data_IF_666499913773
#
_entry.id   IF_666499913773
#
_cell.length_a   1.000
_cell.length_b   1.000
_cell.length_c   1.000
_cell.angle_alpha   90.00
_cell.angle_beta   90.00
_cell.angle_gamma   90.00
#
_symmetry.space_group_name_H-M   'P 1'
#
loop_
_entity.id
_entity.type
_entity.pdbx_description
1 polymer ?
#
# COMPACT_ATOMS: atom_id res chain seq x y z
N UNK A 1 3.44 -92.42 40.85
CA UNK A 1 3.34 -90.99 41.05
C UNK A 1 4.42 -90.38 40.45
N UNK A 2 4.35 -90.04 39.59
CA UNK A 2 5.86 -89.19 38.46
C UNK A 2 4.94 -88.19 38.49
N UNK A 3 7.06 -87.17 39.51
CA UNK A 3 7.32 -86.10 39.32
C UNK A 3 7.73 -85.36 37.52
N UNK A 4 6.65 -84.37 37.22
CA UNK A 4 7.04 -84.13 36.16
C UNK A 4 8.05 -83.15 36.66
N UNK A 5 8.99 -82.57 36.33
CA UNK A 5 10.17 -81.51 36.20
C UNK A 5 9.85 -80.38 34.85
N UNK A 6 9.71 -79.41 35.10
CA UNK A 6 9.47 -78.40 34.37
C UNK A 6 11.47 -77.94 34.44
N UNK A 7 11.06 -78.35 33.11
CA UNK A 7 12.79 -77.24 32.72
C UNK A 7 12.55 -75.81 32.41
N UNK A 8 12.63 -75.08 33.08
CA UNK A 8 12.58 -73.33 33.06
C UNK A 8 13.34 -73.09 31.63
N UNK A 9 13.18 -72.70 30.82
CA UNK A 9 13.66 -72.57 29.53
C UNK A 9 14.66 -71.24 29.83
N UNK A 10 16.01 -71.49 29.13
CA UNK A 10 16.82 -70.34 29.91
C UNK A 10 17.19 -69.28 28.58
N UNK A 11 16.11 -69.44 27.55
CA UNK A 11 16.49 -68.62 26.30
C UNK A 11 15.33 -66.98 26.47
N UNK A 12 14.02 -67.96 27.59
CA UNK A 12 13.50 -66.31 27.93
C UNK A 12 13.99 -65.47 28.46
N UNK A 13 14.72 -65.74 29.34
CA UNK A 13 15.57 -65.19 30.65
C UNK A 13 17.18 -63.90 29.70
N UNK A 14 17.28 -64.45 28.95
CA UNK A 14 18.84 -64.00 27.79
C UNK A 14 18.07 -62.91 27.25
N UNK A 15 16.60 -62.79 26.54
CA UNK A 15 15.68 -62.28 25.92
C UNK A 15 15.17 -60.70 27.03
N UNK A 16 14.55 -61.01 28.08
CA UNK A 16 14.34 -60.18 28.44
C UNK A 16 15.08 -59.18 29.21
N UNK A 17 15.93 -59.95 29.35
CA UNK A 17 17.82 -58.84 29.59
C UNK A 17 17.88 -57.64 28.61
N UNK A 18 18.26 -58.39 27.05
CA UNK A 18 18.30 -57.38 25.95
C UNK A 18 17.13 -56.27 25.85
N UNK A 19 15.95 -56.75 25.89
CA UNK A 19 14.98 -55.99 26.30
C UNK A 19 14.68 -55.03 27.16
N UNK A 20 15.44 -55.30 28.21
CA UNK A 20 15.61 -54.53 29.65
C UNK A 20 16.38 -53.43 29.40
N UNK A 21 17.63 -53.87 28.61
CA UNK A 21 18.87 -52.94 28.16
C UNK A 21 18.67 -51.76 27.19
N UNK A 22 17.89 -52.38 26.13
CA UNK A 22 17.35 -51.74 25.27
C UNK A 22 16.70 -50.52 25.63
N UNK A 23 15.47 -51.10 26.37
CA UNK A 23 14.10 -49.88 27.43
C UNK A 23 15.25 -48.81 27.81
N UNK A 24 16.24 -49.17 28.77
CA UNK A 24 16.61 -48.72 29.36
C UNK A 24 17.63 -47.69 28.71
N UNK A 25 18.34 -47.75 27.60
CA UNK A 25 18.74 -47.03 26.31
C UNK A 25 18.39 -46.34 25.84
N UNK A 26 17.02 -46.52 25.62
CA UNK A 26 15.82 -45.81 24.97
C UNK A 26 15.48 -44.77 26.33
N UNK A 27 15.47 -44.88 27.10
CA UNK A 27 15.12 -44.02 28.30
C UNK A 27 15.95 -43.18 28.18
N UNK A 28 17.24 -43.75 28.54
CA UNK A 28 18.35 -42.70 28.59
C UNK A 28 18.70 -41.34 27.68
N UNK A 29 18.45 -41.86 26.28
CA UNK A 29 18.31 -41.28 25.15
C UNK A 29 17.01 -40.25 24.80
N UNK A 30 15.90 -40.25 25.47
CA UNK A 30 14.76 -39.22 25.65
C UNK A 30 14.99 -38.62 26.61
N UNK A 31 15.99 -38.84 27.46
CA UNK A 31 15.74 -37.58 28.70
C UNK A 31 16.80 -36.92 28.39
N UNK A 32 18.27 -36.93 27.78
CA UNK A 32 19.37 -36.34 26.99
C UNK A 32 18.46 -35.60 25.91
N UNK A 33 17.50 -35.74 25.16
CA UNK A 33 17.15 -35.16 24.12
C UNK A 33 16.10 -33.41 24.82
N UNK A 34 15.64 -34.41 25.77
CA UNK A 34 14.54 -33.36 26.47
C UNK A 34 15.42 -32.34 27.35
N UNK A 35 16.26 -33.18 27.90
CA UNK A 35 17.71 -31.99 28.70
C UNK A 35 18.07 -31.08 27.77
N UNK A 36 18.55 -31.45 26.46
CA UNK A 36 18.76 -30.43 24.99
C UNK A 36 18.12 -29.28 24.89
N UNK A 37 16.76 -29.77 24.77
CA UNK A 37 15.59 -29.07 24.48
C UNK A 37 15.29 -28.10 25.24
N UNK A 38 15.41 -28.47 26.71
CA UNK A 38 15.03 -27.45 28.10
C UNK A 38 16.16 -26.52 27.81
N UNK A 39 17.79 -26.94 27.44
CA UNK A 39 18.64 -26.27 27.74
C UNK A 39 18.85 -25.15 26.49
N UNK A 40 18.62 -25.85 25.54
CA UNK A 40 17.46 -24.86 24.09
C UNK A 40 17.13 -23.67 24.29
N UNK A 41 15.81 -23.97 25.39
CA UNK A 41 14.86 -23.42 25.76
C UNK A 41 14.93 -21.88 26.40
N UNK A 42 16.32 -22.14 27.58
CA UNK A 42 16.55 -21.60 28.52
C UNK A 42 17.05 -20.59 28.28
N UNK A 43 18.26 -21.25 27.45
CA UNK A 43 19.60 -20.22 26.48
C UNK A 43 18.42 -19.16 25.65
N UNK A 44 17.84 -19.81 25.32
CA UNK A 44 16.69 -18.58 24.20
C UNK A 44 16.04 -17.95 25.29
N UNK A 45 15.38 -18.22 26.69
CA UNK A 45 15.00 -17.04 26.95
C UNK A 45 16.06 -16.25 27.73
N UNK A 46 17.01 -16.47 28.28
CA UNK A 46 18.27 -15.76 28.43
C UNK A 46 18.55 -14.77 27.31
N UNK A 47 18.66 -14.80 26.06
CA UNK A 47 19.65 -14.38 25.10
C UNK A 47 17.68 -12.66 24.34
N UNK A 48 16.60 -13.57 25.46
CA UNK A 48 15.51 -12.24 24.84
C UNK A 48 15.39 -11.87 25.96
N UNK A 49 15.92 -11.92 27.03
CA UNK A 49 15.84 -10.85 28.28
C UNK A 49 16.73 -9.97 28.51
N UNK A 50 17.88 -9.94 27.24
CA UNK A 50 18.67 -9.19 27.27
C UNK A 50 18.56 -8.15 26.05
N UNK A 51 17.05 -7.95 25.59
CA UNK A 51 17.02 -6.35 25.77
C UNK A 51 16.38 -5.43 26.91
N UNK A 52 17.55 -5.25 26.65
CA UNK A 52 17.32 -4.01 27.97
C UNK A 52 16.56 -2.89 27.13
N UNK A 53 15.56 -2.82 27.44
CA UNK A 53 14.44 -1.47 27.51
C UNK A 53 16.06 -0.32 27.39
N UNK A 54 15.86 0.40 26.24
CA UNK A 54 17.11 1.57 26.25
C UNK A 54 15.79 2.40 27.23
N UNK A 55 15.76 2.82 28.38
CA UNK A 55 14.94 3.45 29.34
C UNK A 55 15.31 4.86 28.08
N UNK A 56 14.48 5.36 27.34
CA UNK A 56 14.45 6.40 27.13
C UNK A 56 14.79 7.73 27.50
N UNK A 57 15.71 8.36 27.28
CA UNK A 57 16.23 9.42 28.63
C UNK A 57 14.85 10.13 28.73
N UNK A 58 14.91 10.02 30.30
CA UNK A 58 13.85 10.82 31.13
C UNK A 58 13.81 12.45 30.35
N UNK A 59 12.93 12.62 29.75
CA UNK A 59 13.23 14.05 29.43
C UNK A 59 13.15 15.37 30.14
N UNK A 60 14.03 15.89 30.57
CA UNK A 60 14.46 17.01 31.63
C UNK A 60 12.62 17.49 31.72
N UNK A 61 11.74 17.76 32.76
CA UNK A 61 10.83 18.13 32.79
C UNK A 61 10.72 19.62 32.04
N UNK A 62 10.12 19.16 30.66
CA UNK A 62 9.69 20.25 29.69
C UNK A 62 9.10 21.34 30.60
N UNK A 63 9.49 22.51 30.59
CA UNK A 63 8.58 23.88 31.42
C UNK A 63 7.58 23.96 31.09
N UNK A 64 6.31 23.94 31.56
CA UNK A 64 5.32 24.21 30.80
C UNK A 64 4.90 25.28 29.93
N UNK A 65 5.25 24.69 28.47
CA UNK A 65 5.24 25.66 27.41
C UNK A 65 3.73 26.08 27.50
N UNK A 66 3.97 27.15 28.07
CA UNK A 66 2.81 28.61 27.94
C UNK A 66 1.76 28.13 26.74
N UNK A 67 0.75 27.63 26.15
CA UNK A 67 -0.17 27.12 26.05
C UNK A 67 -0.58 27.72 24.81
N UNK A 68 0.48 28.30 23.69
CA UNK A 68 0.30 28.95 22.33
C UNK A 68 -1.21 28.66 22.03
N UNK A 69 -1.87 28.91 22.31
CA UNK A 69 -3.67 28.72 21.10
C UNK A 69 -2.49 29.13 20.10
N UNK A 70 -3.13 28.20 19.15
CA UNK A 70 -2.13 28.07 17.76
C UNK A 70 -3.83 29.54 16.95
N UNK A 71 -3.10 29.99 16.37
CA UNK A 71 -3.83 31.25 15.47
C UNK A 71 -4.80 31.07 14.91
N UNK A 72 -6.17 31.62 14.95
CA UNK A 72 -6.76 31.43 14.49
C UNK A 72 -6.81 31.60 13.05
N UNK A 73 -6.72 30.55 12.32
CA UNK A 73 -6.78 30.28 10.65
C UNK A 73 -7.92 30.05 9.94
N UNK A 74 -8.82 31.25 9.71
CA UNK A 74 -9.94 31.11 9.17
C UNK A 74 -9.74 30.47 7.74
N UNK A 75 -10.28 29.30 7.02
CA UNK A 75 -10.51 28.76 5.60
C UNK A 75 -11.78 28.88 5.17
N UNK A 76 -11.75 29.78 4.32
CA UNK A 76 -13.28 30.33 3.22
C UNK A 76 -13.02 29.39 2.05
N UNK A 77 -14.38 28.68 1.83
CA UNK A 77 -14.47 27.61 0.92
C UNK A 77 -14.26 28.73 -0.51
N UNK A 78 -13.68 28.70 -1.40
CA UNK A 78 -13.74 30.19 -2.48
C UNK A 78 -13.62 29.18 -3.90
N UNK A 79 -14.31 28.15 -3.82
CA UNK A 79 -13.94 26.91 -4.96
C UNK A 79 -14.62 27.45 -6.30
N UNK A 80 -16.44 27.69 -5.70
CA UNK A 80 -16.56 28.66 -7.00
C UNK A 80 -16.22 29.68 -7.57
N UNK A 81 -15.88 30.55 -6.68
CA UNK A 81 -15.39 31.81 -6.82
C UNK A 81 -13.86 32.02 -7.96
N UNK A 82 -13.29 30.77 -7.40
CA UNK A 82 -12.01 30.73 -8.23
C UNK A 82 -12.33 29.91 -9.47
N UNK A 83 -13.41 29.45 -10.45
CA UNK A 83 -13.68 29.02 -11.04
C UNK A 83 -13.86 27.31 -11.15
N UNK A 84 -13.45 26.72 -10.22
CA UNK A 84 -13.01 25.28 -10.01
C UNK A 84 -14.90 24.69 -10.43
N UNK A 85 -14.88 23.98 -11.26
CA UNK A 85 -15.99 23.24 -11.44
C UNK A 85 -15.37 21.47 -11.75
N UNK A 86 -14.93 21.12 -10.65
CA UNK A 86 -14.67 19.34 -10.34
C UNK A 86 -15.53 18.50 -9.16
N UNK A 87 -15.78 17.61 -10.05
CA UNK A 87 -16.32 16.55 -9.18
C UNK A 87 -15.51 15.50 -9.07
N UNK A 88 -15.14 14.47 -8.10
CA UNK A 88 -14.74 13.46 -7.87
C UNK A 88 -16.27 12.60 -8.32
N UNK A 89 -15.41 11.54 -8.94
CA UNK A 89 -16.39 10.07 -9.86
C UNK A 89 -15.19 8.94 -8.55
N UNK A 90 -16.00 8.12 -7.67
CA UNK A 90 -15.42 6.88 -7.38
C UNK A 90 -16.17 5.72 -8.00
N UNK A 91 -17.21 5.92 -8.65
CA UNK A 91 -17.62 4.72 -9.58
C UNK A 91 -18.90 3.69 -8.55
N UNK A 92 -19.46 4.38 -7.24
CA UNK A 92 -19.91 4.08 -6.09
C UNK A 92 -21.39 3.68 -6.94
N UNK A 93 -21.83 2.25 -7.12
CA UNK A 93 -23.40 2.35 -7.22
C UNK A 93 -23.50 1.10 -6.23
N UNK A 94 -23.12 0.52 -4.64
CA UNK A 94 -24.03 0.16 -4.05
C UNK A 94 -23.49 -1.15 -4.12
N UNK A 95 -22.32 -1.51 -4.63
CA UNK A 95 -21.17 -3.16 -4.58
C UNK A 95 -20.74 -2.94 -2.97
N UNK A 96 -20.11 -1.61 -2.61
CA UNK A 96 -19.21 -1.23 -1.71
C UNK A 96 -17.92 -2.07 -2.08
N UNK A 97 -17.13 -1.36 -3.03
CA UNK A 97 -15.91 -1.71 -3.37
C UNK A 97 -15.08 -1.16 -2.37
N UNK A 98 -13.78 -1.69 -2.60
CA UNK A 98 -13.16 -1.00 -1.22
C UNK A 98 -12.49 0.42 -2.42
N UNK A 99 -11.97 0.56 -3.43
CA UNK A 99 -11.42 1.71 -4.29
C UNK A 99 -12.79 2.57 -3.79
N UNK A 100 -13.95 2.75 -4.06
CA UNK A 100 -14.79 3.73 -3.92
C UNK A 100 -14.85 3.86 -2.74
N UNK A 101 -13.86 4.10 -1.67
CA UNK A 101 -13.67 4.55 -0.45
C UNK A 101 -12.52 5.66 -0.03
N UNK A 102 -11.59 5.31 -1.37
CA UNK A 102 -10.94 6.17 -1.47
C UNK A 102 -10.87 7.08 -2.13
N UNK A 103 -10.36 7.98 -1.76
CA UNK A 103 -10.26 9.75 -2.65
C UNK A 103 -8.96 9.62 -3.82
N UNK A 104 -8.92 10.66 -4.93
CA UNK A 104 -7.67 10.98 -5.66
C UNK A 104 -7.07 12.17 -5.65
N UNK A 105 -5.78 12.05 -5.46
CA UNK A 105 -4.80 12.87 -5.15
C UNK A 105 -4.84 14.47 -5.81
N UNK A 106 -4.24 15.23 -5.65
CA UNK A 106 -4.26 16.83 -6.20
C UNK A 106 -2.65 17.12 -6.34
N UNK A 107 -2.42 18.28 -7.10
CA UNK A 107 -1.00 18.68 -6.97
C UNK A 107 -1.25 20.01 -7.51
N UNK A 108 -0.48 20.86 -7.01
CA UNK A 108 -0.06 22.37 -7.40
C UNK A 108 1.56 22.58 -7.96
N UNK A 109 1.43 22.99 -8.88
CA UNK A 109 2.61 22.71 -9.71
C UNK A 109 2.73 23.93 -10.91
N UNK A 110 3.80 24.43 -11.37
CA UNK A 110 3.55 25.74 -12.46
C UNK A 110 3.80 24.64 -13.92
N UNK A 111 2.29 24.10 -14.30
CA UNK A 111 3.02 23.39 -15.65
C UNK A 111 3.21 24.49 -17.17
N UNK A 112 2.90 25.67 -17.13
CA UNK A 112 3.14 26.29 -18.14
C UNK A 112 4.37 27.62 -18.02
N UNK A 113 4.94 27.45 -16.89
CA UNK A 113 6.08 28.42 -16.63
C UNK A 113 6.25 29.70 -16.85
N UNK A 114 4.94 29.94 -16.23
CA UNK A 114 4.60 31.55 -16.08
C UNK A 114 5.16 31.47 -14.55
N UNK A 115 5.45 30.94 -13.60
CA UNK A 115 5.55 30.67 -12.02
C UNK A 115 4.78 30.99 -11.27
N UNK A 116 3.10 30.94 -11.26
CA UNK A 116 1.67 30.74 -10.90
C UNK A 116 1.93 29.05 -10.63
N UNK A 117 1.26 28.80 -9.56
CA UNK A 117 0.79 27.20 -9.15
C UNK A 117 -0.29 26.68 -9.53
N UNK A 118 -0.73 26.32 -11.14
CA UNK A 118 -1.88 25.28 -11.36
C UNK A 118 -2.28 24.47 -10.40
N UNK A 119 -3.56 23.79 -10.92
CA UNK A 119 -4.31 22.65 -10.09
C UNK A 119 -4.34 21.21 -10.52
N UNK A 120 -3.72 20.60 -10.74
CA UNK A 120 -3.97 19.62 -11.44
C UNK A 120 -5.39 18.29 -10.21
N UNK A 121 -6.06 17.96 -10.32
CA UNK A 121 -7.46 17.17 -9.58
C UNK A 121 -7.32 15.58 -10.28
N UNK A 122 -6.93 14.77 -9.71
CA UNK A 122 -7.19 13.10 -9.73
C UNK A 122 -8.71 12.87 -10.09
N UNK A 123 -9.30 12.10 -11.04
CA UNK A 123 -10.43 11.67 -10.66
C UNK A 123 -10.33 9.42 -11.04
N UNK A 124 -11.80 9.45 -10.15
CA UNK A 124 -11.85 7.84 -10.18
C UNK A 124 -12.90 7.90 -11.75
N UNK A 125 -12.95 6.62 -12.28
CA UNK A 125 -13.77 6.38 -12.81
C UNK A 125 -15.42 5.62 -12.43
N UNK A 126 -15.81 5.52 -13.65
CA UNK A 126 -16.60 3.85 -13.52
C UNK A 126 -16.25 3.06 -13.63
N UNK A 127 -16.84 1.85 -12.75
CA UNK A 127 -16.59 0.47 -13.46
C UNK A 127 -16.92 -0.02 -14.47
N UNK A 128 -16.34 -0.69 -15.06
CA UNK A 128 -16.43 -0.90 -17.07
C UNK A 128 -17.21 -1.90 -17.25
N UNK A 129 -18.28 -2.50 -16.24
CA UNK A 129 -19.38 -3.31 -16.62
C UNK A 129 -20.58 -2.47 -15.98
N UNK A 130 -20.46 -1.13 -15.82
CA UNK A 130 -21.54 -0.61 -15.46
C UNK A 130 -21.17 0.97 -15.96
N UNK A 131 -20.13 1.33 -17.15
CA UNK A 131 -20.54 2.63 -17.83
C UNK A 131 -21.37 2.53 -18.53
N UNK A 132 -22.60 3.31 -18.50
CA UNK A 132 -23.43 3.88 -19.45
C UNK A 132 -23.03 4.28 -20.74
N UNK A 133 -23.55 3.93 -21.65
CA UNK A 133 -22.90 3.88 -23.41
C UNK A 133 -22.47 5.68 -23.32
N UNK A 134 -23.72 6.20 -23.06
CA UNK A 134 -24.09 7.91 -23.06
C UNK A 134 -23.03 8.90 -22.70
N UNK A 135 -22.75 8.10 -21.20
CA UNK A 135 -21.71 9.01 -20.27
C UNK A 135 -20.74 9.42 -20.57
N UNK A 136 -20.07 10.78 -20.75
CA UNK A 136 -18.69 10.64 -20.62
C UNK A 136 -18.06 9.84 -19.59
N UNK A 137 -17.15 9.21 -19.88
CA UNK A 137 -16.06 9.21 -18.93
C UNK A 137 -15.85 10.28 -18.04
N UNK A 138 -15.24 10.29 -16.49
CA UNK A 138 -14.81 11.21 -16.01
C UNK A 138 -12.95 11.21 -16.41
N UNK A 139 -12.41 12.64 -15.97
CA UNK A 139 -11.60 12.72 -16.43
C UNK A 139 -10.53 13.27 -15.11
N UNK A 140 -8.94 13.43 -15.21
CA UNK A 140 -8.64 14.62 -13.83
C UNK A 140 -9.00 15.37 -14.86
N UNK A 141 -8.49 16.59 -13.97
CA UNK A 141 -8.91 18.16 -14.61
C UNK A 141 -7.74 18.68 -14.22
N UNK A 142 -6.85 19.74 -15.14
CA UNK A 142 -5.90 20.40 -15.43
C UNK A 142 -6.63 21.72 -14.99
N UNK A 143 -6.29 23.25 -13.87
CA UNK A 143 -6.82 24.32 -14.10
C UNK A 143 -5.48 25.16 -14.00
N UNK A 144 -5.40 25.94 -14.80
CA UNK A 144 -4.20 26.80 -15.07
C UNK A 144 -4.85 28.02 -14.21
N UNK A 145 -4.03 28.58 -13.33
CA UNK A 145 -4.31 29.80 -12.56
C UNK A 145 -3.91 31.50 -13.53
N UNK A 146 -4.80 31.75 -13.05
CA UNK A 146 -4.79 33.16 -14.09
C UNK A 146 -4.47 34.28 -13.68
N UNK A 147 -3.64 34.23 -12.43
CA UNK A 147 -3.63 35.39 -11.48
C UNK A 147 -4.61 35.57 -10.65
N UNK A 148 -4.72 36.08 -9.54
CA UNK A 148 -5.51 37.06 -8.99
C UNK A 148 -6.61 35.98 -8.50
N UNK A 149 -6.19 34.53 -7.95
CA UNK A 149 -7.01 33.62 -7.92
C UNK A 149 -8.12 33.19 -8.61
N UNK A 150 -8.56 33.41 -10.02
CA UNK A 150 -8.75 32.25 -11.14
C UNK A 150 -8.24 31.89 -11.58
N UNK A 151 -8.83 30.65 -11.79
CA UNK A 151 -8.64 29.26 -12.59
C UNK A 151 -9.21 28.93 -13.51
N UNK A 152 -8.71 28.44 -14.93
CA UNK A 152 -9.31 27.89 -16.04
C UNK A 152 -9.59 26.52 -16.07
N UNK A 153 -10.27 25.75 -17.05
CA UNK A 153 -9.84 24.43 -16.99
C UNK A 153 -9.61 24.50 -18.39
N UNK A 154 -8.07 23.96 -18.57
CA UNK A 154 -7.24 24.10 -19.46
C UNK A 154 -6.94 21.94 -20.20
N UNK A 155 -7.51 21.49 -19.25
CA UNK A 155 -7.44 20.00 -19.09
C UNK A 155 -7.37 19.61 -20.68
N UNK A 156 -8.31 19.53 -21.59
CA UNK A 156 -8.07 19.31 -22.90
C UNK A 156 -6.99 19.63 -23.86
N UNK A 157 -7.14 21.23 -24.00
CA UNK A 157 -5.67 21.81 -24.72
C UNK A 157 -4.51 21.18 -24.26
N UNK A 158 -4.74 20.80 -22.79
CA UNK A 158 -2.65 20.05 -22.31
C UNK A 158 -2.85 18.72 -22.47
N UNK A 159 -3.77 18.25 -23.17
CA UNK A 159 -3.81 16.70 -23.70
C UNK A 159 -4.31 15.88 -22.25
N UNK A 160 -4.98 16.22 -20.95
CA UNK A 160 -4.84 15.61 -19.90
C UNK A 160 -6.29 14.61 -20.41
N UNK A 161 -7.02 14.59 -21.06
CA UNK A 161 -8.56 14.21 -21.06
C UNK A 161 -8.46 12.75 -21.41
N UNK A 162 -7.96 12.00 -20.29
CA UNK A 162 -7.69 10.42 -20.38
C UNK A 162 -8.28 10.24 -19.62
N UNK A 163 -9.49 9.40 -19.46
CA UNK A 163 -10.13 8.39 -18.57
C UNK A 163 -9.26 7.55 -17.95
N UNK A 164 -9.18 6.91 -16.54
CA UNK A 164 -8.50 6.49 -15.37
C UNK A 164 -8.99 6.48 -14.17
N UNK A 165 -9.18 5.51 -13.63
CA UNK A 165 -9.33 5.04 -11.99
C UNK A 165 -7.98 5.55 -11.42
N UNK A 166 -7.69 6.80 -11.31
CA UNK A 166 -6.53 7.75 -10.97
C UNK A 166 -6.77 7.80 -9.20
N UNK A 167 -5.38 7.76 -8.47
CA UNK A 167 -5.31 7.90 -7.23
C UNK A 167 -4.27 8.94 -6.78
N UNK A 168 -3.19 8.95 -7.41
CA UNK A 168 -2.64 9.94 -6.99
C UNK A 168 -1.97 10.78 -8.35
N UNK A 169 -0.70 11.48 -8.13
CA UNK A 169 -0.24 12.35 -8.82
C UNK A 169 1.49 12.88 -8.34
N UNK A 170 2.76 12.21 -8.95
CA UNK A 170 4.06 12.88 -8.37
C UNK A 170 4.35 13.68 -9.91
N UNK A 171 5.09 14.86 -9.41
CA UNK A 171 5.18 15.57 -10.63
C UNK A 171 6.96 15.76 -10.18
N UNK A 172 7.33 16.10 -11.29
CA UNK A 172 8.72 16.15 -11.61
C UNK A 172 9.35 16.18 -12.87
N UNK A 173 10.63 17.04 -13.16
CA UNK A 173 11.43 17.03 -14.71
C UNK A 173 11.84 15.77 -14.57
N UNK A 174 11.36 14.57 -15.51
CA UNK A 174 12.15 13.89 -15.54
C UNK A 174 13.34 13.09 -16.34
N UNK A 175 13.13 14.37 -17.63
CA UNK A 175 14.35 14.30 -18.77
C UNK A 175 14.90 15.14 -18.73
N UNK A 176 14.66 15.98 -17.79
CA UNK A 176 14.89 17.48 -17.55
C UNK A 176 16.03 18.61 -18.81
N UNK A 177 14.34 18.46 -18.91
CA UNK A 177 14.17 19.88 -20.55
C UNK A 177 13.96 20.85 -19.42
N UNK A 178 13.80 20.73 -18.42
CA UNK A 178 12.81 21.92 -17.46
C UNK A 178 11.35 22.59 -17.39
N UNK A 179 10.84 21.27 -17.94
CA UNK A 179 9.35 21.60 -18.12
C UNK A 179 8.44 20.49 -16.86
N UNK A 180 7.78 20.71 -16.37
CA UNK A 180 7.50 20.07 -14.90
C UNK A 180 6.53 18.78 -15.76
N UNK A 181 6.58 17.79 -15.08
CA UNK A 181 6.06 16.25 -16.04
C UNK A 181 4.91 15.56 -14.82
N UNK A 182 4.32 14.68 -14.96
CA UNK A 182 2.83 14.38 -14.22
C UNK A 182 3.20 12.69 -14.47
N UNK A 183 3.59 11.66 -13.42
CA UNK A 183 3.14 10.72 -13.05
C UNK A 183 1.92 10.30 -12.35
N UNK A 184 0.88 9.70 -13.02
CA UNK A 184 0.00 9.60 -12.63
C UNK A 184 -0.45 7.76 -11.89
N UNK A 185 -0.80 7.69 -10.77
CA UNK A 185 -0.99 6.78 -10.46
C UNK A 185 -2.72 5.64 -10.16
N UNK A 186 -3.18 5.19 -10.81
CA UNK A 186 -4.53 4.25 -10.90
C UNK A 186 -4.55 3.05 -10.38
N UNK A 187 -5.77 2.44 -10.41
CA UNK A 187 -5.66 0.96 -10.39
C UNK A 187 -5.92 0.41 -11.13
N UNK A 188 -5.40 -0.11 -11.94
CA UNK A 188 -4.81 -0.48 -13.46
C UNK A 188 -3.75 0.14 -13.47
N UNK A 189 -3.44 1.06 -14.94
CA UNK A 189 -2.21 0.92 -15.72
C UNK A 189 -1.65 2.11 -15.25
N UNK A 190 -0.92 3.00 -14.69
CA UNK A 190 -0.36 3.97 -14.39
C UNK A 190 0.08 4.70 -15.92
N UNK A 191 0.17 6.49 -15.96
CA UNK A 191 0.42 6.85 -16.90
C UNK A 191 1.38 7.94 -16.43
N UNK A 192 2.70 7.97 -17.68
CA UNK A 192 3.69 9.14 -17.51
C UNK A 192 3.21 9.93 -18.66
N UNK A 193 2.77 11.48 -18.13
CA UNK A 193 2.71 12.56 -18.88
C UNK A 193 3.66 13.18 -19.45
N UNK A 194 4.33 13.28 -20.20
CA UNK A 194 5.94 14.21 -20.22
C UNK A 194 4.97 15.72 -20.89
N UNK A 195 5.29 16.49 -20.31
CA UNK A 195 5.34 18.14 -20.89
C UNK A 195 6.31 18.70 -21.76
N UNK A 196 5.92 19.39 -22.80
CA UNK A 196 6.57 19.72 -23.79
C UNK A 196 5.91 21.26 -23.66
N UNK A 197 6.34 22.26 -23.07
CA UNK A 197 5.63 23.53 -22.88
C UNK A 197 4.36 23.92 -23.00
N UNK A 198 3.61 23.66 -21.60
CA UNK A 198 2.10 23.42 -21.21
C UNK A 198 1.11 22.30 -22.04
N UNK A 199 1.97 21.19 -22.58
CA UNK A 199 0.70 20.62 -24.08
C UNK A 199 1.82 18.99 -23.23
N UNK A 200 1.04 18.17 -22.40
CA UNK A 200 1.30 16.87 -21.81
C UNK A 200 0.93 15.63 -23.12
N UNK A 201 2.03 15.28 -23.32
CA UNK A 201 2.10 13.56 -24.11
C UNK A 201 1.99 12.54 -23.34
N UNK A 202 1.39 11.39 -23.42
CA UNK A 202 1.17 9.96 -22.66
C UNK A 202 2.74 9.19 -23.77
N UNK A 203 3.82 9.08 -22.89
CA UNK A 203 4.71 8.39 -22.95
C UNK A 203 4.85 7.07 -22.43
N UNK A 204 4.03 6.60 -21.15
CA UNK A 204 4.14 5.42 -21.08
C UNK A 204 4.42 4.04 -21.14
N UNK A 205 4.04 4.34 -22.14
CA UNK A 205 4.08 3.22 -22.80
C UNK A 205 5.94 2.97 -23.32
N UNK A 206 6.69 4.00 -23.89
CA UNK A 206 7.84 4.61 -24.31
C UNK A 206 9.04 4.27 -22.99
N UNK A 207 8.43 4.60 -22.25
CA UNK A 207 9.24 4.77 -20.90
C UNK A 207 8.83 3.39 -20.03
N UNK A 208 8.03 2.38 -20.00
CA UNK A 208 7.50 1.34 -19.25
C UNK A 208 7.31 1.31 -18.29
N UNK A 209 6.51 2.33 -17.25
CA UNK A 209 5.86 2.54 -16.45
C UNK A 209 5.04 2.19 -16.07
N UNK A 210 3.81 1.72 -16.95
CA UNK A 210 2.42 1.58 -16.55
C UNK A 210 2.05 0.34 -15.51
N UNK A 211 3.36 0.06 -14.98
CA UNK A 211 3.17 -1.02 -13.66
C UNK A 211 2.41 -2.50 -14.60
N UNK A 212 1.62 -3.17 -13.34
CA UNK A 212 1.16 -4.69 -13.62
C UNK A 212 -0.13 -3.71 -14.31
N UNK A 213 -1.30 -4.43 -14.76
CA UNK A 213 -2.05 -4.11 -15.21
C UNK A 213 -3.29 -4.35 -14.73
N UNK A 214 -3.29 -5.58 -12.95
CA UNK A 214 -3.37 -5.73 -12.27
C UNK A 214 -3.11 -4.94 -10.83
N UNK A 215 -2.33 -4.11 -10.56
CA UNK A 215 -1.81 -3.20 -9.79
C UNK A 215 -2.98 -2.12 -9.10
N UNK A 216 -2.75 -1.93 -7.90
CA UNK A 216 -3.51 -0.95 -7.40
C UNK A 216 -2.27 0.13 -7.02
N UNK A 217 -2.17 0.82 -7.78
CA UNK A 217 -1.23 1.76 -7.20
C UNK A 217 -1.46 3.19 -6.68
N UNK A 218 -1.18 3.46 -5.56
CA UNK A 218 -1.69 4.64 -5.02
C UNK A 218 -0.91 5.83 -4.59
N UNK A 219 0.42 5.79 -4.58
CA UNK A 219 1.34 7.54 -4.70
C UNK A 219 2.30 6.99 -5.28
N UNK A 220 3.24 7.99 -5.81
CA UNK A 220 4.24 7.61 -6.42
C UNK A 220 5.20 9.05 -5.90
N UNK A 221 6.29 8.68 -6.11
CA UNK A 221 7.76 10.19 -5.80
C UNK A 221 8.69 9.84 -7.20
N UNK A 222 9.04 11.32 -7.45
CA UNK A 222 10.22 11.03 -8.40
C UNK A 222 11.40 11.56 -7.37
N UNK A 223 12.63 10.99 -7.69
CA UNK A 223 13.46 11.60 -6.54
C UNK A 223 15.09 11.09 -7.37
N UNK A 224 16.20 11.44 -6.75
CA UNK A 224 17.17 11.11 -7.42
C UNK A 224 17.94 10.23 -6.55
N UNK A 225 17.91 8.57 -6.66
CA UNK A 225 18.39 7.79 -5.68
C UNK A 225 19.68 7.46 -5.70
N UNK A 226 20.61 7.63 -6.78
CA UNK A 226 21.68 7.11 -6.70
C UNK A 226 22.55 8.43 -6.82
N UNK A 227 22.00 9.65 -7.00
CA UNK A 227 22.34 10.84 -7.19
C UNK A 227 23.43 10.82 -8.70
N UNK A 228 22.80 10.81 -9.35
CA UNK A 228 23.84 10.80 -10.69
C UNK A 228 23.21 12.25 -11.73
N UNK A 229 22.07 12.70 -11.05
CA UNK A 229 20.99 13.86 -11.58
C UNK A 229 20.17 13.96 -12.50
N UNK A 230 19.68 12.28 -12.84
CA UNK A 230 18.36 12.02 -13.08
C UNK A 230 17.17 11.51 -12.50
N UNK A 231 15.93 11.49 -12.41
CA UNK A 231 14.83 11.37 -11.52
C UNK A 231 14.87 10.01 -11.46
N UNK A 232 14.78 9.09 -10.56
CA UNK A 232 14.08 8.09 -10.57
C UNK A 232 12.73 8.00 -10.03
N UNK A 233 12.18 6.87 -10.17
CA UNK A 233 10.44 7.08 -9.87
C UNK A 233 10.20 5.60 -9.03
N UNK A 234 9.24 5.95 -8.03
CA UNK A 234 9.01 4.84 -6.98
C UNK A 234 7.26 5.00 -6.70
N UNK A 235 7.23 3.95 -6.78
CA UNK A 235 5.58 4.00 -7.47
C UNK A 235 4.83 2.87 -5.57
N UNK A 236 4.13 3.16 -5.12
CA UNK A 236 3.70 2.81 -4.03
C UNK A 236 2.26 1.83 -4.10
N UNK A 237 2.30 0.44 -3.95
CA UNK A 237 1.25 -0.23 -4.37
C UNK A 237 0.70 -0.50 -3.07
N UNK A 238 -0.82 -1.14 -2.98
CA UNK A 238 -1.66 -1.31 -2.01
C UNK A 238 -2.19 -2.55 -1.23
N UNK A 239 -3.11 -3.05 -2.44
CA UNK A 239 -2.99 -4.16 -2.02
C UNK A 239 -3.75 -5.39 -3.54
N UNK A 240 -3.54 -6.60 -3.41
CA UNK A 240 -4.09 -7.04 -4.75
C UNK A 240 -5.41 -6.99 -4.58
N UNK A 241 -6.02 -6.33 -5.69
CA UNK A 241 -7.12 -6.18 -5.67
C UNK A 241 -7.98 -6.13 -6.96
N UNK A 242 -9.05 -6.79 -7.07
CA UNK A 242 -10.31 -6.93 -8.26
C UNK A 242 -10.94 -7.23 -8.16
N UNK A 243 -12.30 -6.66 -8.73
CA UNK A 243 -14.15 -6.59 -8.12
C UNK A 243 -14.43 -8.13 -7.82
N UNK A 244 -13.78 -9.15 -8.48
CA UNK A 244 -14.17 -10.10 -7.97
C UNK A 244 -13.16 -10.56 -6.73
N UNK A 245 -12.14 -10.41 -6.20
CA UNK A 245 -11.52 -10.66 -5.17
C UNK A 245 -12.41 -10.00 -3.78
N UNK A 246 -12.92 -8.74 -4.36
CA UNK A 246 -13.53 -7.66 -3.35
C UNK A 246 -14.93 -8.26 -2.62
N UNK A 247 -16.00 -9.24 -3.93
CA UNK A 247 -16.82 -9.72 -4.01
C UNK A 247 -17.08 -11.71 -3.17
N UNK A 248 -15.82 -11.64 -3.65
CA UNK A 248 -14.97 -13.28 -2.80
C UNK A 248 -15.37 -13.09 -1.41
N UNK A 249 -14.34 -11.59 -1.04
CA UNK A 249 -14.00 -11.74 0.47
C UNK A 249 -15.75 -10.86 1.18
N UNK A 250 -16.46 -10.42 0.37
CA UNK A 250 -18.00 -10.33 0.69
C UNK A 250 -17.88 -9.77 2.32
N UNK A 251 -17.10 -8.76 2.65
CA UNK A 251 -16.94 -8.27 4.03
C UNK A 251 -18.11 -7.66 4.21
N UNK A 252 -18.92 -8.11 5.78
CA UNK A 252 -20.03 -8.02 6.17
C UNK A 252 -20.05 -7.63 7.71
N UNK A 253 -21.03 -6.90 7.84
CA UNK A 253 -21.16 -6.66 9.51
C UNK A 253 -22.74 -6.90 9.95
N UNK A 254 -23.00 -6.96 10.84
CA UNK A 254 -23.65 -8.20 11.54
C UNK A 254 -25.16 -6.90 11.56
N UNK A 255 -25.97 -7.49 10.91
CA UNK A 255 -27.45 -6.85 10.69
C UNK A 255 -27.38 -5.24 9.65
N UNK A 256 -26.38 -5.35 9.16
CA UNK A 256 -26.42 -4.07 8.36
C UNK A 256 -25.91 -4.86 6.79
N UNK A 257 -25.52 -6.08 6.48
CA UNK A 257 -24.83 -6.90 5.28
C UNK A 257 -23.84 -6.66 4.94
N UNK A 258 -23.39 -6.52 3.39
CA UNK A 258 -22.29 -6.12 3.40
C UNK A 258 -21.77 -4.72 3.20
N UNK A 259 -20.58 -4.23 3.44
CA UNK A 259 -20.04 -2.93 3.43
C UNK A 259 -18.41 -3.40 3.29
N UNK A 260 -17.82 -1.82 2.91
CA UNK A 260 -16.46 -2.10 2.68
C UNK A 260 -15.55 -2.51 3.91
N UNK A 261 -14.90 -3.70 3.21
CA UNK A 261 -14.03 -4.45 3.67
C UNK A 261 -12.80 -3.38 4.29
N UNK A 262 -12.28 -4.42 5.05
CA UNK A 262 -10.78 -3.39 5.57
C UNK A 262 -9.35 -4.22 4.58
N UNK A 263 -8.23 -3.08 4.68
CA UNK A 263 -7.30 -3.17 4.07
C UNK A 263 -6.30 -4.81 4.28
N UNK A 264 -6.92 -5.41 5.61
CA UNK A 264 -6.00 -6.45 5.80
C UNK A 264 -7.28 -7.94 5.55
N UNK A 265 -7.92 -7.52 4.99
CA UNK A 265 -9.09 -8.56 4.43
C UNK A 265 -8.50 -8.77 2.70
N UNK A 266 -7.29 -8.40 2.62
CA UNK A 266 -6.98 -8.80 0.76
C UNK A 266 -5.08 -9.01 1.04
N UNK A 267 -4.59 -9.41 0.03
CA UNK A 267 -3.36 -10.04 0.18
C UNK A 267 -2.71 -8.44 0.03
N UNK A 268 -1.21 -8.61 0.22
CA UNK A 268 -0.23 -7.58 0.23
C UNK A 268 0.25 -7.68 -1.29
N UNK A 269 0.46 -6.45 -1.90
CA UNK A 269 1.13 -6.66 -3.17
C UNK A 269 2.63 -5.71 -2.51
N UNK A 270 3.67 -5.58 -3.60
CA UNK A 270 5.01 -5.11 -3.70
C UNK A 270 5.07 -3.95 -4.25
N UNK A 271 5.76 -2.77 -3.79
CA UNK A 271 6.09 -1.58 -4.94
C UNK A 271 7.60 -1.66 -5.96
N UNK A 272 7.59 -0.61 -6.32
CA UNK A 272 8.66 -0.83 -7.40
C UNK A 272 8.99 0.73 -7.95
#
# INVERSE_FOLDING_TARGET
>A
GTKRSMKYDKSTAATDEIIGHAFRRSLIAVAVLAAIVLAVWLAGRSLRQDESLVEAPTAAPVDVVQEVLPPDVPFTDITRQAGIDFRHVNGARGEKLLPETMGSGAAFFDFDGDADQDLLLINGDYWPDRAESDTPRPTMKLYRNDGGGGFSDVTGPAGLQVPLYGMGAAIGDYDNDGDADVYVTAYGANRLFRNEGARFTDVTAEAAVAGDQGAWSTSASFFDMDNDGDLDLFVCNYVQWSRQIDLDVNFQLTGIGRTYGPPNAYQRTYNY
#
